data_IF_877948171990
#
_entry.id   IF_877948171990
#
_cell.length_a   1.000
_cell.length_b   1.000
_cell.length_c   1.000
_cell.angle_alpha   90.00
_cell.angle_beta   90.00
_cell.angle_gamma   90.00
#
_symmetry.space_group_name_H-M   'P 1'
#
loop_
_entity.id
_entity.type
_entity.pdbx_description
1 polymer ?
#
# COMPACT_ATOMS: atom_id res chain seq x y z
N UNK A 1 12.80 11.56 23.98
CA UNK A 1 11.76 11.22 23.15
C UNK A 1 10.52 12.09 23.14
N UNK A 2 10.85 12.84 23.79
CA UNK A 2 9.37 13.71 23.63
C UNK A 2 9.68 14.86 22.59
N UNK A 3 11.40 15.44 22.27
CA UNK A 3 11.07 16.52 21.08
C UNK A 3 10.94 15.86 19.68
N UNK A 4 10.06 14.87 19.53
CA UNK A 4 9.81 13.83 18.28
C UNK A 4 8.06 13.94 18.32
N UNK A 5 7.39 14.70 19.32
CA UNK A 5 6.66 15.15 19.27
C UNK A 5 5.92 16.38 19.32
N UNK A 6 5.04 16.76 18.32
CA UNK A 6 4.23 18.36 18.59
C UNK A 6 2.96 18.56 19.15
N UNK A 7 2.88 19.05 20.27
CA UNK A 7 0.98 19.52 20.50
C UNK A 7 1.12 20.42 19.75
N UNK A 8 -0.12 20.69 19.55
CA UNK A 8 -0.82 21.99 19.23
C UNK A 8 -2.43 22.41 19.54
N UNK A 9 -2.58 22.83 20.50
CA UNK A 9 -3.94 22.76 20.85
C UNK A 9 -4.59 24.52 20.59
N UNK A 10 -5.94 24.76 20.32
CA UNK A 10 -6.26 26.02 20.03
C UNK A 10 -5.72 27.12 21.44
N UNK A 11 -5.56 28.38 21.38
CA UNK A 11 -5.04 29.21 22.17
C UNK A 11 -3.61 29.34 22.67
N UNK A 12 -3.11 28.42 21.82
CA UNK A 12 -1.49 27.85 21.98
C UNK A 12 -1.02 28.93 20.53
N UNK A 13 0.29 29.80 20.55
CA UNK A 13 1.18 30.57 19.39
C UNK A 13 1.68 29.24 18.67
N UNK A 14 1.78 28.98 17.43
CA UNK A 14 2.41 28.27 16.42
C UNK A 14 3.78 28.98 16.44
N UNK A 15 5.21 28.40 17.19
CA UNK A 15 6.14 28.56 16.90
C UNK A 15 6.60 28.06 15.11
N UNK A 16 6.50 29.05 14.13
CA UNK A 16 6.69 28.11 12.83
C UNK A 16 7.99 27.79 12.53
N UNK A 17 8.59 28.37 13.11
CA UNK A 17 10.57 27.82 13.31
C UNK A 17 10.47 26.46 13.59
N UNK A 18 9.93 26.39 14.84
CA UNK A 18 9.59 25.10 15.49
C UNK A 18 9.22 23.85 14.56
N UNK A 19 8.02 24.62 14.11
CA UNK A 19 7.34 23.69 12.88
C UNK A 19 8.23 23.14 12.01
N UNK A 20 8.85 24.02 11.09
CA UNK A 20 9.68 23.78 10.28
C UNK A 20 11.25 22.63 10.62
N UNK A 21 11.88 23.27 12.01
CA UNK A 21 12.44 22.08 12.33
C UNK A 21 11.83 20.75 12.97
N UNK A 22 11.10 21.15 13.16
CA UNK A 22 10.23 19.75 13.78
C UNK A 22 9.98 18.53 12.17
N UNK A 23 9.48 19.00 11.59
CA UNK A 23 8.73 18.72 10.12
C UNK A 23 10.66 18.32 9.60
N UNK A 24 11.25 18.74 9.65
CA UNK A 24 12.98 18.48 8.90
C UNK A 24 13.37 17.46 9.79
N UNK A 25 13.02 17.60 11.04
CA UNK A 25 13.72 16.69 11.81
C UNK A 25 13.00 15.20 11.72
N UNK A 26 11.43 15.02 11.40
CA UNK A 26 10.62 13.85 11.90
C UNK A 26 9.97 13.29 10.47
N UNK A 27 10.56 13.99 9.62
CA UNK A 27 10.46 13.35 7.84
C UNK A 27 9.20 13.67 7.02
N UNK A 28 8.56 14.87 7.85
CA UNK A 28 7.32 15.75 6.96
C UNK A 28 8.09 16.24 5.76
N UNK A 29 7.21 16.22 4.95
CA UNK A 29 7.57 17.26 3.51
C UNK A 29 6.53 18.56 3.36
N UNK A 30 7.05 19.18 3.06
CA UNK A 30 6.26 20.85 2.89
C UNK A 30 5.55 20.55 1.45
N UNK A 31 4.28 20.40 1.13
CA UNK A 31 3.69 20.60 -0.08
C UNK A 31 3.00 21.65 -0.03
N UNK A 32 2.07 22.16 -1.03
CA UNK A 32 1.01 22.70 -1.51
C UNK A 32 -0.29 22.45 -0.85
N UNK A 33 -0.25 21.50 -1.86
CA UNK A 33 -2.34 20.19 -0.69
C UNK A 33 -1.62 19.12 -0.42
N UNK A 34 -2.35 18.96 0.55
CA UNK A 34 -2.45 18.12 1.21
C UNK A 34 -3.33 16.54 1.08
N UNK A 35 -2.67 15.46 0.41
CA UNK A 35 -3.82 14.26 0.46
C UNK A 35 -2.74 13.23 1.01
N UNK A 36 -1.31 13.38 0.97
CA UNK A 36 -0.63 12.22 1.70
C UNK A 36 -0.59 12.40 3.12
N UNK A 37 -0.14 11.12 4.22
CA UNK A 37 0.06 11.45 6.01
C UNK A 37 1.61 11.72 5.60
N UNK A 38 2.21 12.62 6.60
CA UNK A 38 3.50 13.15 6.11
C UNK A 38 3.70 14.65 5.64
N UNK A 39 2.71 15.03 5.34
CA UNK A 39 2.64 16.42 4.92
C UNK A 39 2.11 17.33 5.56
N UNK A 40 2.96 19.07 5.23
CA UNK A 40 2.28 19.75 5.86
C UNK A 40 2.09 20.79 4.63
N UNK A 41 1.33 22.11 4.90
CA UNK A 41 1.24 22.78 3.95
C UNK A 41 1.19 24.21 4.96
N UNK A 42 1.68 25.81 4.39
CA UNK A 42 1.77 26.38 5.47
C UNK A 42 1.47 27.96 4.52
N UNK A 43 0.03 28.76 4.67
CA UNK A 43 -0.53 29.43 3.62
C UNK A 43 -1.46 30.16 4.25
N UNK A 44 -0.48 30.84 4.66
CA UNK A 44 -0.50 32.48 5.63
C UNK A 44 -1.37 32.25 7.08
N UNK A 45 -2.32 32.33 7.22
CA UNK A 45 -3.44 32.22 8.82
C UNK A 45 -3.56 30.72 8.52
N UNK A 46 -3.10 29.80 7.32
CA UNK A 46 -3.59 28.88 7.72
C UNK A 46 -2.26 27.94 7.64
N UNK A 47 -2.15 26.67 8.33
CA UNK A 47 -1.68 25.48 8.45
C UNK A 47 -2.55 23.89 8.62
N UNK A 48 -1.86 23.48 7.07
CA UNK A 48 -2.75 22.28 6.94
C UNK A 48 -1.70 20.89 7.24
N UNK A 49 -1.61 20.27 7.95
CA UNK A 49 -1.11 18.59 8.20
C UNK A 49 -1.69 17.64 8.41
N UNK A 50 -0.49 16.86 8.05
CA UNK A 50 -1.76 15.64 7.92
C UNK A 50 -0.18 14.41 8.22
N UNK A 51 -0.91 14.14 9.57
CA UNK A 51 0.33 13.71 10.94
C UNK A 51 -0.01 11.99 10.59
N UNK A 52 1.47 11.58 10.50
CA UNK A 52 1.38 9.65 10.10
C UNK A 52 0.77 9.03 10.83
N UNK A 53 0.76 9.43 11.94
CA UNK A 53 -0.07 7.93 12.69
C UNK A 53 -1.82 8.46 13.06
N UNK A 54 -1.94 10.09 12.41
CA UNK A 54 -3.68 9.66 13.13
C UNK A 54 -4.32 9.45 11.86
N UNK A 55 -5.87 9.62 12.54
CA UNK A 55 -7.02 9.44 11.05
C UNK A 55 -7.32 10.13 9.97
N UNK A 56 -6.67 11.28 10.05
CA UNK A 56 -6.80 12.21 8.90
C UNK A 56 -5.83 13.50 8.73
N UNK A 57 -5.97 14.22 8.08
CA UNK A 57 -5.34 15.44 8.13
C UNK A 57 -6.30 16.50 8.92
N UNK A 58 -5.47 17.59 9.49
CA UNK A 58 -6.18 18.94 9.84
C UNK A 58 -5.54 19.89 9.54
N UNK A 59 -6.78 20.89 9.38
CA UNK A 59 -6.54 22.13 9.60
C UNK A 59 -6.44 23.27 10.57
N UNK A 60 -5.58 23.92 10.76
CA UNK A 60 -5.10 24.60 12.04
C UNK A 60 -5.74 26.36 11.44
N UNK A 61 -6.61 27.37 11.97
CA UNK A 61 -6.63 28.42 11.68
C UNK A 61 -6.06 29.19 12.33
N UNK A 62 -5.05 30.68 11.90
CA UNK A 62 -4.51 30.89 13.05
C UNK A 62 -4.88 33.01 13.02
N UNK A 63 -4.72 33.44 13.73
CA UNK A 63 -4.61 35.22 13.57
C UNK A 63 -3.36 35.43 13.17
N UNK A 64 -3.50 37.11 13.21
CA UNK A 64 -2.25 37.53 12.70
C UNK A 64 -1.29 37.25 14.07
N UNK A 65 -1.20 36.79 15.20
CA UNK A 65 -0.44 36.46 16.01
C UNK A 65 0.53 35.60 15.52
N UNK A 66 0.05 34.49 15.00
CA UNK A 66 0.68 32.76 15.27
C UNK A 66 -0.15 32.29 15.69
N UNK A 67 -1.77 33.05 16.65
CA UNK A 67 -2.24 32.16 17.38
C UNK A 67 -3.44 31.10 17.38
N UNK A 68 -3.08 29.78 17.48
CA UNK A 68 -4.37 28.98 17.01
C UNK A 68 -5.59 29.02 17.46
N UNK A 69 -6.48 29.41 16.95
CA UNK A 69 -7.99 29.95 17.14
C UNK A 69 -8.84 28.87 17.04
N UNK A 70 -8.54 27.93 15.45
CA UNK A 70 -9.61 26.39 15.40
C UNK A 70 -8.67 25.73 14.99
N UNK A 71 -8.68 24.69 15.33
CA UNK A 71 -8.47 23.08 14.52
C UNK A 71 -9.61 22.28 14.23
N UNK A 72 -9.30 22.03 13.10
CA UNK A 72 -10.51 21.31 12.05
C UNK A 72 -10.24 20.18 11.56
N UNK A 73 -10.71 19.03 11.06
CA UNK A 73 -9.97 17.58 10.19
C UNK A 73 -10.72 18.09 8.75
N UNK A 74 -10.47 18.07 8.45
CA UNK A 74 -11.00 17.89 6.58
C UNK A 74 -10.24 16.24 6.07
N UNK A 75 -11.41 16.15 4.83
CA UNK A 75 -11.16 14.90 3.86
C UNK A 75 -10.18 15.50 2.74
N UNK A 76 -9.09 14.66 2.52
CA UNK A 76 -7.75 14.84 1.75
C UNK A 76 -7.95 15.07 0.49
N UNK A 77 -9.29 14.20 -0.42
CA UNK A 77 -9.39 14.11 -1.42
C UNK A 77 -10.25 15.71 -1.98
N UNK A 78 -11.38 15.71 -0.87
CA UNK A 78 -12.56 16.72 -1.14
C UNK A 78 -11.71 17.91 -0.85
N UNK A 79 -11.02 17.95 0.06
CA UNK A 79 -10.18 19.54 0.87
C UNK A 79 -11.49 20.11 1.63
N UNK A 80 -12.31 19.45 2.15
CA UNK A 80 -13.82 20.14 2.78
C UNK A 80 -13.43 20.08 4.12
N UNK A 81 -13.48 20.82 4.89
CA UNK A 81 -13.68 21.15 6.29
C UNK A 81 -14.56 20.22 6.67
N UNK A 82 -14.44 19.24 8.00
CA UNK A 82 -15.32 19.09 9.43
C UNK A 82 -15.42 19.21 10.50
N UNK A 83 -14.94 18.11 11.01
CA UNK A 83 -15.45 18.35 12.72
C UNK A 83 -14.29 19.08 13.09
N UNK A 84 -14.63 20.12 14.45
CA UNK A 84 -13.77 20.86 15.06
C UNK A 84 -13.04 19.48 15.99
N UNK A 85 -11.67 20.27 16.53
CA UNK A 85 -10.92 19.48 17.51
C UNK A 85 -10.39 20.50 18.21
N UNK A 86 -10.21 19.96 19.82
CA UNK A 86 -9.60 20.83 20.69
C UNK A 86 -8.05 21.13 20.43
N UNK A 87 -7.54 20.09 20.58
CA UNK A 87 -5.54 19.94 20.21
C UNK A 87 -5.73 18.40 18.96
N UNK A 88 -3.96 18.58 18.72
CA UNK A 88 -3.87 17.36 17.81
C UNK A 88 -2.26 17.19 18.09
N UNK A 89 -1.57 15.90 17.98
CA UNK A 89 -0.76 15.62 18.77
C UNK A 89 -0.28 15.09 17.33
N UNK A 90 1.17 15.40 16.98
CA UNK A 90 1.73 14.88 15.47
C UNK A 90 3.24 14.31 15.67
N UNK A 91 3.02 13.11 15.61
CA UNK A 91 4.52 11.84 15.55
C UNK A 91 4.78 12.66 14.66
N UNK A 92 6.38 11.60 14.20
CA UNK A 92 7.04 11.13 13.42
C UNK A 92 6.68 10.73 12.23
N UNK A 93 6.78 11.42 10.71
CA UNK A 93 6.34 10.60 9.85
C UNK A 93 7.79 10.03 9.50
N UNK A 94 8.65 9.60 9.94
CA UNK A 94 9.26 8.48 9.80
C UNK A 94 10.61 7.60 11.40
N UNK A 95 10.81 6.89 10.79
CA UNK A 95 11.36 5.96 12.01
C UNK A 95 12.84 6.71 12.05
N UNK A 96 13.43 7.91 10.86
CA UNK A 96 14.65 8.16 11.08
C UNK A 96 14.37 9.50 11.49
N UNK A 97 14.72 10.21 12.70
CA UNK A 97 14.40 11.21 13.28
C UNK A 97 15.97 12.21 13.28
N UNK A 98 16.40 12.91 12.74
CA UNK A 98 17.54 13.48 12.66
C UNK A 98 17.96 14.16 14.16
N UNK A 99 19.16 14.40 14.37
CA UNK A 99 19.41 15.17 15.73
C UNK A 99 19.45 16.93 15.29
N UNK A 100 20.21 16.86 14.33
CA UNK A 100 19.60 18.29 13.84
C UNK A 100 18.91 18.65 12.40
N UNK A 101 18.78 20.26 12.13
CA UNK A 101 17.81 20.53 10.71
C UNK A 101 19.31 20.52 9.81
N UNK A 102 20.39 20.66 10.16
CA UNK A 102 21.11 20.49 9.13
C UNK A 102 21.92 19.41 8.39
N UNK A 103 21.11 18.12 8.67
CA UNK A 103 21.41 16.64 7.80
C UNK A 103 20.47 16.42 6.95
N UNK A 104 21.00 16.13 6.13
CA UNK A 104 19.62 16.05 4.69
C UNK A 104 19.26 14.60 4.98
N UNK A 105 18.28 14.45 4.50
CA UNK A 105 17.67 13.46 4.19
C UNK A 105 18.00 12.72 2.49
N UNK A 106 18.60 11.36 2.38
CA UNK A 106 18.71 11.32 1.14
C UNK A 106 17.98 9.66 1.19
N UNK A 107 17.60 8.90 -0.06
CA UNK A 107 17.35 7.75 -0.35
C UNK A 107 18.18 6.36 0.67
N UNK A 108 17.80 5.89 1.40
CA UNK A 108 18.64 5.07 2.53
C UNK A 108 19.49 5.06 3.19
N UNK A 109 18.93 6.53 3.50
CA UNK A 109 19.75 7.11 4.91
C UNK A 109 19.04 6.32 5.86
N UNK A 110 18.31 5.47 5.81
CA UNK A 110 17.46 4.48 6.74
C UNK A 110 17.98 2.88 7.11
N UNK A 111 19.07 2.94 6.19
CA UNK A 111 20.25 1.46 6.57
C UNK A 111 20.78 2.16 7.31
N UNK A 112 21.38 3.58 7.75
CA UNK A 112 22.53 4.07 8.61
C UNK A 112 21.74 4.43 9.75
N UNK A 113 20.88 3.92 10.20
CA UNK A 113 20.10 4.02 10.93
C UNK A 113 20.82 4.22 12.71
N UNK A 114 21.64 2.97 12.78
CA UNK A 114 22.68 2.64 13.81
C UNK A 114 23.58 4.01 14.38
N UNK A 115 23.91 4.98 12.71
CA UNK A 115 25.05 5.77 13.50
C UNK A 115 24.37 7.20 13.96
N UNK A 116 23.38 7.24 13.67
CA UNK A 116 22.46 8.25 14.65
C UNK A 116 21.84 7.98 15.81
N UNK A 117 20.83 6.39 16.01
CA UNK A 117 20.89 6.42 17.22
C UNK A 117 22.11 5.57 18.14
N UNK A 118 22.96 5.26 17.73
CA UNK A 118 24.03 4.36 18.52
C UNK A 118 23.92 2.94 18.47
N UNK A 119 22.54 2.79 18.93
CA UNK A 119 21.99 1.25 18.94
C UNK A 119 20.52 1.06 18.30
N UNK A 120 20.36 -0.08 17.53
CA UNK A 120 18.70 -0.10 17.24
C UNK A 120 18.19 -1.05 18.20
N UNK A 121 17.58 -1.04 19.04
CA UNK A 121 16.75 -1.95 19.52
C UNK A 121 15.69 -2.61 19.03
N UNK A 122 15.43 -4.02 19.53
CA UNK A 122 14.42 -4.81 18.05
C UNK A 122 13.19 -5.18 19.48
N UNK A 123 12.17 -5.48 18.38
CA UNK A 123 10.67 -5.50 18.70
C UNK A 123 10.75 -7.02 19.75
N UNK A 124 12.00 -7.64 19.85
CA UNK A 124 11.96 -8.78 20.68
C UNK A 124 12.42 -8.22 21.80
N UNK A 125 13.31 -7.43 22.27
CA UNK A 125 14.04 -7.00 23.56
C UNK A 125 12.88 -6.22 24.13
N UNK A 126 11.75 -5.19 22.99
CA UNK A 126 11.16 -4.21 23.87
C UNK A 126 9.51 -5.40 24.42
N UNK A 127 9.38 -6.51 23.59
CA UNK A 127 8.23 -7.03 24.32
C UNK A 127 9.28 -8.39 24.91
N UNK A 128 9.89 -8.24 26.01
CA UNK A 128 10.61 -8.75 26.50
C UNK A 128 9.33 -10.27 27.20
N UNK A 129 8.69 -10.13 27.84
CA UNK A 129 7.65 -10.71 28.30
C UNK A 129 6.90 -11.50 27.75
N UNK A 130 6.36 -10.78 26.13
CA UNK A 130 5.42 -11.72 25.57
C UNK A 130 5.73 -13.04 25.20
N UNK A 131 4.29 -13.78 25.04
CA UNK A 131 4.17 -14.78 24.28
C UNK A 131 4.77 -14.98 23.13
N UNK A 132 5.55 -16.28 22.48
CA UNK A 132 5.30 -15.95 20.86
C UNK A 132 4.52 -17.14 20.07
N UNK A 133 3.55 -16.77 19.60
CA UNK A 133 2.96 -17.72 18.40
C UNK A 133 3.68 -17.55 16.98
N UNK A 134 3.83 -18.72 16.46
CA UNK A 134 4.38 -19.22 15.51
C UNK A 134 3.83 -19.77 14.28
N UNK A 135 3.82 -19.49 13.24
CA UNK A 135 3.63 -20.22 12.00
C UNK A 135 4.74 -21.09 11.55
N UNK A 136 4.60 -22.40 11.63
CA UNK A 136 5.08 -23.40 10.83
C UNK A 136 6.07 -23.50 9.81
N UNK A 137 5.84 -22.29 9.55
CA UNK A 137 7.43 -21.69 8.58
C UNK A 137 8.12 -20.56 8.55
N UNK A 138 7.59 -20.13 10.07
CA UNK A 138 8.40 -18.74 10.30
C UNK A 138 9.31 -18.99 10.42
N UNK A 139 10.07 -20.23 11.26
CA UNK A 139 11.53 -20.26 11.22
C UNK A 139 12.61 -20.38 9.89
N UNK A 140 11.52 -21.22 8.95
CA UNK A 140 12.64 -21.32 7.46
C UNK A 140 12.49 -20.24 6.50
N UNK A 141 11.52 -19.09 7.02
CA UNK A 141 11.57 -17.91 6.70
C UNK A 141 12.21 -17.09 7.29
N UNK A 142 12.49 -17.31 8.44
CA UNK A 142 13.82 -16.03 9.01
C UNK A 142 14.91 -16.67 8.51
N UNK A 143 14.88 -17.79 8.29
CA UNK A 143 16.37 -18.28 7.80
C UNK A 143 16.56 -17.65 6.34
N UNK A 144 15.77 -18.02 5.42
CA UNK A 144 16.17 -17.40 4.04
C UNK A 144 15.95 -16.13 4.22
N UNK A 145 15.33 -15.28 5.21
CA UNK A 145 15.40 -14.12 5.05
C UNK A 145 17.07 -13.73 5.54
N UNK A 146 17.53 -14.56 6.60
CA UNK A 146 18.95 -14.06 6.47
C UNK A 146 19.71 -14.08 5.64
N UNK A 147 19.28 -15.25 5.01
CA UNK A 147 20.47 -15.22 3.75
C UNK A 147 19.98 -14.30 2.53
N UNK A 148 19.28 -13.92 2.01
CA UNK A 148 18.77 -13.05 1.33
C UNK A 148 19.29 -11.54 1.57
N UNK A 149 19.48 -11.06 2.96
CA UNK A 149 20.40 -9.84 3.74
C UNK A 149 21.64 -10.02 3.48
N UNK A 150 21.91 -11.17 3.98
CA UNK A 150 24.06 -11.62 3.84
C UNK A 150 24.25 -11.67 2.16
N UNK A 151 23.75 -12.21 1.04
CA UNK A 151 23.52 -12.41 -0.28
C UNK A 151 23.83 -10.11 -0.84
N UNK A 152 22.33 -9.67 -0.39
CA UNK A 152 22.31 -8.06 -0.79
C UNK A 152 23.60 -7.45 0.14
N UNK A 153 23.84 -8.03 0.72
CA UNK A 153 25.10 -7.10 1.27
C UNK A 153 26.32 -7.40 0.74
N UNK A 154 26.68 -8.48 0.16
CA UNK A 154 27.78 -9.08 -0.38
C UNK A 154 27.84 -8.30 -2.16
N UNK A 155 26.61 -8.51 -2.21
CA UNK A 155 26.34 -7.90 -3.50
C UNK A 155 26.75 -6.33 -3.73
N UNK A 156 26.19 -5.84 -2.62
CA UNK A 156 26.48 -4.19 -2.53
C UNK A 156 27.83 -4.30 -2.10
N UNK A 157 28.55 -5.16 -1.75
CA UNK A 157 30.11 -4.94 -1.35
C UNK A 157 30.94 -5.01 -2.92
N UNK A 158 30.63 -5.63 -3.56
CA UNK A 158 31.05 -5.49 -5.44
C UNK A 158 30.89 -4.06 -5.89
N UNK A 159 30.29 -3.49 -5.47
CA UNK A 159 30.12 -2.05 -6.05
C UNK A 159 30.66 -1.01 -5.13
N UNK A 160 31.60 -1.34 -4.33
CA UNK A 160 32.25 -0.49 -3.98
C UNK A 160 33.12 0.47 -5.07
N UNK A 161 33.19 1.84 -4.41
CA UNK A 161 33.44 2.40 -5.57
C UNK A 161 32.31 3.49 -6.07
N UNK A 162 31.44 2.76 -6.63
CA UNK A 162 30.35 3.75 -7.04
C UNK A 162 29.28 3.86 -5.93
N UNK A 163 29.22 3.51 -5.12
CA UNK A 163 28.22 3.82 -3.79
C UNK A 163 28.70 3.68 -2.70
N UNK A 164 28.15 4.12 -1.36
CA UNK A 164 28.56 4.77 -0.20
C UNK A 164 28.62 3.14 -0.12
N UNK A 165 29.89 2.47 0.87
CA UNK A 165 29.48 1.48 1.29
C UNK A 165 28.52 0.62 2.20
N UNK A 166 27.79 -0.61 1.91
CA UNK A 166 26.54 -0.81 2.87
C UNK A 166 27.27 -1.27 4.63
N UNK A 167 26.75 -0.74 5.67
CA UNK A 167 27.05 -0.98 6.64
C UNK A 167 26.96 -2.92 7.30
N UNK A 168 27.78 -3.06 8.02
CA UNK A 168 27.37 -5.01 8.34
C UNK A 168 26.47 -4.86 8.59
N UNK A 169 25.58 -6.50 8.26
CA UNK A 169 23.67 -6.37 8.16
C UNK A 169 23.40 -6.41 10.08
N UNK A 170 24.75 -6.58 11.19
CA UNK A 170 24.19 -7.02 12.09
C UNK A 170 24.00 -5.58 12.81
N UNK A 171 24.13 -4.57 12.02
CA UNK A 171 23.90 -2.99 12.44
C UNK A 171 22.33 -2.89 12.84
N UNK A 172 22.30 -3.35 11.54
CA UNK A 172 20.29 -3.22 11.44
C UNK A 172 19.37 -4.69 11.76
N UNK A 173 19.95 -5.73 11.59
CA UNK A 173 19.29 -6.95 11.15
C UNK A 173 19.95 -7.85 12.89
N UNK A 174 18.82 -8.67 13.26
CA UNK A 174 19.29 -10.04 14.23
C UNK A 174 19.83 -10.78 12.93
N UNK A 175 20.98 -11.28 13.29
CA UNK A 175 21.53 -12.83 12.65
C UNK A 175 20.44 -13.85 13.14
N UNK A 176 20.12 -14.88 12.12
CA UNK A 176 19.72 -15.73 12.63
C UNK A 176 19.84 -16.68 13.41
N UNK A 177 21.04 -16.74 14.16
CA UNK A 177 21.71 -17.11 15.49
C UNK A 177 20.88 -16.29 16.83
N UNK A 178 21.10 -15.16 16.37
CA UNK A 178 20.90 -14.34 17.79
C UNK A 178 18.73 -14.73 17.52
N UNK A 179 18.24 -14.71 16.54
CA UNK A 179 17.17 -14.61 16.45
C UNK A 179 16.68 -15.75 17.54
N UNK A 180 17.49 -17.00 16.73
CA UNK A 180 17.02 -18.54 17.34
C UNK A 180 17.36 -18.37 18.59
N UNK A 181 18.34 -17.55 19.59
CA UNK A 181 18.63 -17.79 20.97
C UNK A 181 17.50 -16.33 21.72
N UNK A 182 17.42 -15.58 20.98
CA UNK A 182 16.12 -14.44 21.10
C UNK A 182 14.72 -15.50 22.01
N UNK A 183 14.28 -16.17 20.59
CA UNK A 183 12.91 -16.98 20.90
C UNK A 183 12.97 -18.32 21.62
N UNK A 184 14.15 -18.76 22.16
CA UNK A 184 14.29 -19.97 23.25
C UNK A 184 14.14 -19.43 24.85
N UNK A 185 14.15 -18.16 24.56
CA UNK A 185 14.27 -17.12 26.16
C UNK A 185 12.67 -17.20 26.73
N UNK A 186 11.70 -17.79 25.76
CA UNK A 186 10.17 -16.88 25.54
C UNK A 186 9.41 -18.28 26.32
N UNK A 187 7.74 -18.06 26.06
CA UNK A 187 6.60 -19.32 26.02
C UNK A 187 6.83 -18.57 24.77
N UNK A 188 6.44 -20.20 23.95
CA UNK A 188 6.39 -20.61 22.74
C UNK A 188 5.42 -21.48 22.17
N UNK A 189 4.52 -20.75 21.74
CA UNK A 189 3.11 -21.67 21.04
C UNK A 189 3.50 -21.93 19.61
N UNK A 190 3.43 -22.71 18.83
CA UNK A 190 3.27 -23.20 17.57
C UNK A 190 1.94 -23.22 17.13
N UNK A 191 1.40 -22.64 16.05
CA UNK A 191 0.16 -23.00 14.89
C UNK A 191 0.41 -24.36 14.55
N UNK A 192 -0.43 -25.37 15.39
CA UNK A 192 -0.67 -26.37 14.59
C UNK A 192 -1.71 -26.46 13.25
N UNK A 193 -1.28 -26.57 12.27
CA UNK A 193 -2.42 -26.39 11.19
C UNK A 193 -2.58 -27.98 9.98
N UNK A 194 -1.47 -28.88 11.14
CA UNK A 194 -1.66 -30.34 10.80
C UNK A 194 -3.22 -30.66 11.10
N UNK A 195 -3.38 -31.68 9.74
CA UNK A 195 -4.81 -31.80 9.44
C UNK A 195 -5.82 -30.66 9.17
N UNK A 196 -5.57 -29.65 8.78
CA UNK A 196 -6.58 -28.26 8.21
C UNK A 196 -5.96 -28.16 6.99
N UNK A 197 -6.49 -28.36 5.98
CA UNK A 197 -7.20 -28.48 4.93
C UNK A 197 -7.69 -27.69 3.95
N UNK A 198 -6.90 -26.49 3.21
CA UNK A 198 -7.16 -25.37 2.10
C UNK A 198 -8.94 -25.76 1.48
N UNK A 199 -9.88 -25.12 1.64
CA UNK A 199 -10.65 -25.05 0.42
C UNK A 199 -10.06 -24.66 -0.81
N UNK A 200 -10.91 -25.70 -2.11
CA UNK A 200 -10.69 -25.33 -3.27
C UNK A 200 -11.32 -23.93 -4.00
N UNK A 201 -9.97 -23.41 -4.90
CA UNK A 201 -10.73 -22.45 -5.52
C UNK A 201 -11.66 -22.69 -6.21
N UNK A 202 -12.93 -22.24 -6.53
CA UNK A 202 -13.97 -22.92 -7.29
C UNK A 202 -13.99 -22.38 -8.18
N UNK A 203 -13.84 -21.24 -8.79
CA UNK A 203 -13.52 -19.91 -9.96
C UNK A 203 -12.79 -20.78 -11.22
N UNK A 204 -11.94 -21.33 -10.53
CA UNK A 204 -10.84 -21.86 -11.67
C UNK A 204 -11.49 -23.26 -12.40
N UNK A 205 -13.09 -23.95 -11.70
CA UNK A 205 -13.47 -25.34 -11.99
C UNK A 205 -14.15 -24.88 -13.42
N UNK A 206 -14.69 -26.27 -13.69
CA UNK A 206 -15.49 -26.14 -15.13
C UNK A 206 -17.10 -25.80 -14.58
N UNK A 207 -17.29 -26.28 -13.67
CA UNK A 207 -18.52 -25.75 -13.23
C UNK A 207 -19.02 -25.54 -11.26
N UNK A 208 -18.30 -24.28 -11.17
CA UNK A 208 -17.76 -23.37 -9.87
C UNK A 208 -19.02 -23.74 -8.96
N UNK A 209 -20.37 -23.51 -9.29
CA UNK A 209 -21.63 -23.59 -8.88
C UNK A 209 -22.06 -24.88 -8.42
N UNK A 210 -21.88 -25.80 -8.91
CA UNK A 210 -22.00 -27.80 -8.54
C UNK A 210 -21.29 -27.59 -8.14
N UNK A 211 -20.08 -28.02 -8.29
CA UNK A 211 -18.60 -28.13 -7.42
C UNK A 211 -18.65 -27.92 -6.06
N UNK A 212 -18.87 -26.21 -6.20
CA UNK A 212 -19.07 -25.57 -4.53
C UNK A 212 -20.68 -26.77 -3.76
N UNK A 213 -21.46 -27.02 -4.11
CA UNK A 213 -22.68 -26.99 -4.00
C UNK A 213 -22.40 -29.07 -3.16
N UNK A 214 -21.51 -29.69 -4.48
CA UNK A 214 -21.00 -30.89 -4.01
C UNK A 214 -20.44 -30.64 -2.57
N UNK A 215 -19.12 -30.26 -2.53
CA UNK A 215 -18.50 -29.77 -1.56
C UNK A 215 -19.21 -29.33 -0.53
N UNK A 216 -19.97 -28.35 -0.44
CA UNK A 216 -20.72 -28.33 1.44
C UNK A 216 -21.70 -29.38 1.11
N UNK A 217 -22.25 -29.82 0.29
CA UNK A 217 -23.00 -31.14 0.44
C UNK A 217 -22.44 -32.16 1.20
N UNK A 218 -21.42 -32.44 0.77
CA UNK A 218 -20.60 -33.49 1.34
C UNK A 218 -20.49 -33.07 2.71
N UNK A 219 -19.68 -32.50 3.16
CA UNK A 219 -19.43 -31.79 4.95
C UNK A 219 -20.80 -31.55 5.63
N UNK A 220 -21.94 -31.08 4.77
CA UNK A 220 -23.30 -31.33 5.80
C UNK A 220 -23.30 -32.50 6.25
N UNK A 221 -23.56 -33.47 5.21
CA UNK A 221 -23.86 -35.00 5.47
C UNK A 221 -23.34 -35.74 6.21
N UNK A 222 -21.56 -35.05 6.43
CA UNK A 222 -20.78 -35.60 7.26
C UNK A 222 -20.90 -34.87 8.58
N UNK A 223 -22.09 -34.22 9.23
CA UNK A 223 -22.45 -33.60 9.99
C UNK A 223 -21.22 -32.49 10.65
N UNK A 224 -20.56 -32.43 9.52
CA UNK A 224 -19.19 -30.89 9.33
C UNK A 224 -20.30 -29.64 9.52
N UNK A 225 -20.10 -28.41 10.59
CA UNK A 225 -20.20 -26.88 10.46
C UNK A 225 -19.44 -26.53 9.75
N UNK A 226 -20.54 -25.91 8.64
CA UNK A 226 -20.12 -25.11 7.64
C UNK A 226 -20.54 -23.25 7.87
N UNK A 227 -19.43 -22.93 8.07
CA UNK A 227 -19.34 -21.03 8.19
C UNK A 227 -18.91 -20.73 6.81
N UNK A 228 -19.67 -19.76 6.21
CA UNK A 228 -19.24 -18.80 4.84
C UNK A 228 -19.23 -17.78 5.99
N UNK A 229 -17.67 -17.21 5.42
CA UNK A 229 -17.27 -15.77 5.63
C UNK A 229 -17.14 -14.77 4.36
N UNK A 230 -17.12 -13.70 4.68
CA UNK A 230 -16.49 -12.49 3.70
C UNK A 230 -17.05 -11.29 4.53
N UNK A 231 -16.76 -10.11 3.27
CA UNK A 231 -17.58 -8.75 3.22
C UNK A 231 -19.20 -9.40 3.37
N UNK A 232 -20.24 -7.97 3.61
CA UNK A 232 -21.77 -7.97 3.71
C UNK A 232 -22.00 -8.17 1.99
N UNK A 233 -21.44 -7.51 1.03
CA UNK A 233 -21.81 -7.39 0.01
C UNK A 233 -21.57 -8.96 -0.38
N UNK A 234 -20.34 -9.44 -0.06
CA UNK A 234 -19.95 -10.53 -1.09
C UNK A 234 -20.66 -11.90 -0.11
N UNK A 235 -20.80 -11.92 0.80
CA UNK A 235 -21.87 -12.47 1.78
C UNK A 235 -23.43 -12.92 1.05
N UNK A 236 -23.62 -11.68 0.73
CA UNK A 236 -24.89 -11.51 -0.12
C UNK A 236 -25.19 -12.31 -1.50
N UNK A 237 -23.89 -12.39 -1.78
CA UNK A 237 -23.79 -13.28 -3.15
C UNK A 237 -23.45 -14.48 -3.32
N UNK A 238 -22.56 -14.86 -2.29
CA UNK A 238 -22.50 -16.59 -1.66
C UNK A 238 -23.75 -16.97 -1.34
N UNK A 239 -24.65 -16.31 -0.49
CA UNK A 239 -25.43 -16.77 0.31
C UNK A 239 -26.66 -17.19 -1.04
N UNK A 240 -26.60 -16.20 -2.00
CA UNK A 240 -27.68 -16.57 -3.18
C UNK A 240 -27.55 -17.35 -4.40
N UNK A 241 -26.29 -17.34 -4.28
CA UNK A 241 -25.73 -18.65 -5.12
C UNK A 241 -25.93 -20.15 -3.92
N UNK A 242 -25.38 -20.05 -3.12
CA UNK A 242 -25.97 -21.22 -2.41
C UNK A 242 -27.11 -21.45 -1.97
N UNK A 243 -28.13 -20.75 -2.01
CA UNK A 243 -29.15 -21.01 -2.27
C UNK A 243 -30.24 -21.10 -3.09
N UNK A 244 -29.61 -21.35 -4.40
CA UNK A 244 -29.86 -21.46 -6.17
C UNK A 244 -29.67 -23.12 -6.04
N UNK A 245 -28.34 -23.13 -5.77
CA UNK A 245 -27.89 -24.40 -5.66
C UNK A 245 -27.93 -25.87 -5.04
N UNK A 246 -28.38 -25.63 -3.42
CA UNK A 246 -28.91 -26.28 -2.75
C UNK A 246 -29.59 -25.89 -1.67
N UNK A 247 -30.79 -24.89 -2.22
CA UNK A 247 -31.64 -24.84 -1.54
C UNK A 247 -31.56 -23.92 0.16
N UNK A 248 -30.60 -24.35 0.21
CA UNK A 248 -30.30 -23.29 1.66
C UNK A 248 -29.86 -22.26 2.19
N UNK A 249 -30.48 -21.54 3.55
CA UNK A 249 -29.96 -20.35 3.56
C UNK A 249 -28.87 -20.39 4.83
N UNK A 250 -27.91 -19.82 5.27
CA UNK A 250 -27.01 -19.87 6.37
C UNK A 250 -27.80 -18.69 6.91
N UNK A 251 -27.41 -19.15 8.25
CA UNK A 251 -27.99 -18.63 9.17
C UNK A 251 -27.27 -17.26 9.65
N UNK A 252 -27.71 -16.27 9.81
CA UNK A 252 -26.17 -15.01 10.41
C UNK A 252 -25.81 -14.84 12.00
N UNK A 253 -24.37 -15.00 12.01
CA UNK A 253 -23.78 -15.36 13.37
C UNK A 253 -23.25 -14.01 13.95
N UNK A 254 -23.05 -13.40 14.81
CA UNK A 254 -22.04 -12.38 15.51
C UNK A 254 -20.55 -12.32 15.65
N UNK A 255 -20.31 -13.61 15.95
CA UNK A 255 -18.81 -13.67 16.53
C UNK A 255 -18.67 -15.28 16.14
N UNK A 256 -17.36 -15.31 15.92
CA UNK A 256 -16.41 -16.82 15.59
C UNK A 256 -16.89 -17.44 17.17
N UNK A 257 -17.06 -17.31 18.29
CA UNK A 257 -17.11 -18.18 19.93
C UNK A 257 -18.87 -18.54 19.14
N UNK A 258 -20.08 -18.17 19.03
CA UNK A 258 -21.32 -18.14 18.62
C UNK A 258 -21.07 -19.41 17.24
N UNK A 259 -20.11 -19.42 16.71
CA UNK A 259 -19.50 -19.79 15.50
C UNK A 259 -19.25 -21.60 15.62
N UNK A 260 -18.45 -21.70 16.98
CA UNK A 260 -17.69 -22.86 17.72
C UNK A 260 -18.62 -23.54 18.47
N UNK A 261 -20.05 -22.69 18.92
CA UNK A 261 -20.63 -23.37 20.07
C UNK A 261 -22.17 -23.88 19.13
N UNK A 262 -22.57 -23.81 18.04
CA UNK A 262 -23.55 -23.93 17.46
C UNK A 262 -23.92 -25.56 16.68
N UNK A 263 -24.77 -26.09 16.63
CA UNK A 263 -25.10 -27.35 16.26
C UNK A 263 -23.99 -28.39 15.14
N UNK A 264 -23.78 -29.23 15.35
CA UNK A 264 -22.92 -29.97 14.42
C UNK A 264 -23.87 -30.17 12.61
N UNK A 265 -23.48 -29.85 11.38
CA UNK A 265 -24.26 -30.08 10.29
C UNK A 265 -25.04 -28.83 10.23
N UNK A 266 -24.32 -27.99 10.99
CA UNK A 266 -25.62 -26.29 10.41
C UNK A 266 -24.47 -25.62 9.41
N UNK A 267 -25.15 -24.81 8.06
CA UNK A 267 -24.95 -24.08 7.54
C UNK A 267 -25.15 -22.68 8.33
N UNK A 268 -23.81 -21.75 8.59
CA UNK A 268 -23.87 -20.25 8.91
C UNK A 268 -23.53 -19.31 8.69
N UNK A 269 -23.24 -17.88 8.81
CA UNK A 269 -22.73 -16.87 7.56
C UNK A 269 -21.91 -16.52 8.75
N UNK A 270 -20.94 -15.41 9.07
CA UNK A 270 -20.08 -14.73 9.50
C UNK A 270 -19.46 -13.93 9.27
N UNK A 271 -19.66 -12.54 9.34
CA UNK A 271 -18.91 -11.48 8.78
C UNK A 271 -17.09 -11.30 9.17
N UNK A 272 -16.66 -11.91 7.94
CA UNK A 272 -14.99 -11.65 8.41
C UNK A 272 -14.30 -11.98 7.33
N UNK A 273 -13.68 -10.69 6.55
CA UNK A 273 -12.77 -10.78 5.54
C UNK A 273 -11.38 -11.81 6.21
N UNK A 274 -11.58 -12.84 5.02
CA UNK A 274 -10.30 -13.79 5.26
C UNK A 274 -9.93 -14.21 3.87
N UNK A 275 -8.77 -14.53 3.14
CA UNK A 275 -8.02 -14.58 2.33
C UNK A 275 -8.74 -16.12 1.35
N UNK A 276 -8.92 -16.94 2.29
CA UNK A 276 -9.01 -18.48 2.17
C UNK A 276 -9.57 -18.80 3.45
N UNK A 277 -10.58 -19.85 2.74
CA UNK A 277 -11.63 -20.78 3.73
C UNK A 277 -10.25 -22.14 4.42
N UNK A 278 -11.07 -23.16 5.27
CA UNK A 278 -10.37 -24.04 5.60
C UNK A 278 -10.91 -24.76 6.40
N UNK A 279 -10.65 -26.48 6.10
CA UNK A 279 -11.52 -27.12 6.71
C UNK A 279 -10.52 -28.45 7.72
N UNK A 280 -11.50 -27.87 8.67
CA UNK A 280 -10.81 -29.14 10.18
C UNK A 280 -11.64 -29.83 10.02
N UNK A 281 -10.82 -31.28 10.04
CA UNK A 281 -11.92 -32.89 9.86
C UNK A 281 -11.77 -32.77 11.59
N UNK A 282 -10.86 -32.70 12.25
CA UNK A 282 -10.70 -33.08 13.72
C UNK A 282 -11.99 -32.12 14.40
N UNK A 283 -11.58 -31.16 14.25
CA UNK A 283 -13.30 -30.06 14.94
C UNK A 283 -13.88 -30.02 14.35
N UNK A 284 -14.61 -31.11 13.04
CA UNK A 284 -15.71 -31.21 12.50
C UNK A 284 -16.54 -29.35 11.81
N UNK A 285 -14.94 -28.78 11.29
CA UNK A 285 -15.12 -27.26 11.07
C UNK A 285 -14.81 -27.16 9.66
N UNK A 286 -15.42 -26.85 8.94
CA UNK A 286 -15.57 -25.98 7.17
C UNK A 286 -15.66 -24.22 7.33
N UNK A 287 -14.87 -23.49 6.89
CA UNK A 287 -15.02 -22.25 6.74
C UNK A 287 -14.37 -22.19 5.19
N UNK A 288 -15.99 -20.97 4.57
CA UNK A 288 -15.65 -21.15 2.80
C UNK A 288 -15.67 -19.55 2.90
N UNK A 289 -14.73 -19.23 2.56
CA UNK A 289 -14.12 -17.70 1.84
C UNK A 289 -14.90 -17.00 0.88
N UNK A 290 -15.59 -16.02 0.99
CA UNK A 290 -16.38 -15.59 -0.15
C UNK A 290 -14.86 -15.62 -1.40
N UNK A 291 -13.19 -15.01 -0.60
CA UNK A 291 -12.91 -15.27 -2.25
C UNK A 291 -12.76 -17.14 -3.07
N UNK A 292 -12.71 -17.94 -1.97
CA UNK A 292 -12.79 -19.44 -2.52
C UNK A 292 -13.70 -19.62 -3.73
N UNK A 293 -15.17 -18.82 -3.15
CA UNK A 293 -15.89 -18.67 -4.15
C UNK A 293 -16.36 -17.77 -5.41
N UNK A 294 -15.74 -16.57 -5.29
CA UNK A 294 -15.71 -15.60 -6.16
C UNK A 294 -14.25 -15.28 -7.07
N UNK A 295 -13.52 -15.86 -6.57
CA UNK A 295 -12.11 -15.64 -7.06
C UNK A 295 -11.27 -14.58 -6.99
N UNK A 296 -11.09 -13.98 -6.10
CA UNK A 296 -10.30 -13.03 -5.26
C UNK A 296 -11.33 -11.94 -4.29
N UNK A 297 -11.00 -11.28 -3.87
CA UNK A 297 -11.14 -9.59 -3.11
C UNK A 297 -12.06 -8.98 -3.69
N UNK A 298 -13.74 -9.36 -3.48
CA UNK A 298 -13.96 -7.79 -4.28
C UNK A 298 -13.52 -6.96 -3.01
N UNK A 299 -12.66 -6.12 -3.80
CA UNK A 299 -12.29 -5.20 -2.82
C UNK A 299 -13.27 -4.29 -1.94
N UNK A 300 -13.77 -3.58 -0.86
CA UNK A 300 -15.21 -3.38 -0.57
C UNK A 300 -14.61 -1.73 -1.26
N UNK A 301 -15.66 -1.45 -1.97
CA UNK A 301 -16.07 0.14 -2.43
C UNK A 301 -16.42 0.95 -1.58
N UNK A 302 -15.18 1.09 -0.30
CA UNK A 302 -15.73 2.07 1.36
C UNK A 302 -14.67 1.82 2.05
N UNK A 303 -14.39 2.81 2.03
CA UNK A 303 -13.21 2.46 3.66
C UNK A 303 -11.74 2.40 3.70
N UNK A 304 -10.76 2.87 3.27
CA UNK A 304 -9.22 2.45 3.66
C UNK A 304 -8.50 2.39 1.90
N UNK A 305 -7.88 4.07 2.13
CA UNK A 305 -6.46 4.12 1.35
C UNK A 305 -6.90 3.94 -0.14
N UNK A 306 -7.57 4.30 -1.23
CA UNK A 306 -7.54 4.11 -2.71
C UNK A 306 -6.63 4.61 -2.90
N UNK A 307 -5.74 3.32 -3.43
CA UNK A 307 -4.88 3.74 -4.48
C UNK A 307 -5.50 4.01 -6.04
N UNK A 308 -7.12 4.69 -5.91
CA UNK A 308 -7.51 4.88 -6.84
C UNK A 308 -6.98 6.87 -6.72
N UNK A 309 -5.74 6.64 -8.10
CA UNK A 309 -5.77 7.99 -8.68
C UNK A 309 -7.02 8.05 -9.38
N UNK A 310 -7.94 9.61 -8.91
CA UNK A 310 -9.04 9.48 -9.78
C UNK A 310 -8.57 9.45 -11.18
N UNK A 311 -9.42 9.23 -12.02
CA UNK A 311 -9.65 9.15 -13.53
C UNK A 311 -9.20 10.47 -13.71
N UNK A 312 -9.31 11.64 -12.95
CA UNK A 312 -10.08 13.07 -13.27
C UNK A 312 -8.87 13.98 -12.70
N UNK A 313 -7.83 13.48 -11.93
CA UNK A 313 -6.43 14.37 -11.47
C UNK A 313 -5.88 13.97 -12.65
N UNK A 314 -5.45 15.99 -13.38
CA UNK A 314 -4.58 16.37 -14.35
C UNK A 314 -3.48 15.96 -13.76
N UNK A 315 -2.54 15.01 -14.71
CA UNK A 315 -1.09 14.90 -13.95
C UNK A 315 -0.55 16.17 -14.27
N UNK A 316 0.40 16.15 -12.83
CA UNK A 316 0.94 17.47 -12.68
C UNK A 316 2.31 17.43 -13.87
N UNK A 317 2.28 17.66 -15.00
CA UNK A 317 3.53 17.11 -15.60
C UNK A 317 4.56 18.34 -15.56
N UNK A 318 6.02 18.07 -15.44
CA UNK A 318 7.05 18.62 -14.84
C UNK A 318 8.27 18.92 -16.25
N UNK A 319 8.47 19.60 -16.82
CA UNK A 319 9.82 19.31 -17.76
C UNK A 319 10.78 18.84 -17.26
N UNK A 320 10.95 17.26 -18.05
CA UNK A 320 12.02 16.73 -17.76
C UNK A 320 11.14 15.08 -17.13
N UNK A 321 10.20 14.89 -17.26
CA UNK A 321 9.50 13.49 -16.64
C UNK A 321 9.61 12.85 -18.49
N UNK A 322 9.20 11.72 -17.80
CA UNK A 322 9.35 10.68 -18.96
C UNK A 322 7.42 10.27 -19.51
N UNK A 323 7.19 10.35 -20.05
CA UNK A 323 5.68 10.26 -20.81
C UNK A 323 5.59 9.27 -22.18
N UNK A 324 4.40 8.87 -21.72
CA UNK A 324 4.03 8.18 -23.34
C UNK A 324 3.12 8.78 -23.76
N UNK A 325 3.60 8.62 -25.27
CA UNK A 325 2.58 9.38 -25.94
C UNK A 325 2.11 7.91 -27.32
N UNK A 326 0.66 7.64 -26.50
CA UNK A 326 0.12 6.81 -27.04
C UNK A 326 -0.07 6.32 -28.88
N UNK A 327 0.50 7.51 -30.04
CA UNK A 327 1.16 7.50 -30.85
C UNK A 327 2.15 6.74 -31.31
N UNK A 328 3.13 7.04 -30.55
CA UNK A 328 4.98 7.57 -30.49
C UNK A 328 5.14 6.99 -29.35
N UNK A 329 5.02 6.26 -28.63
CA UNK A 329 5.53 5.77 -27.50
C UNK A 329 6.33 6.85 -26.72
N UNK A 330 7.57 6.12 -25.79
CA UNK A 330 8.14 6.89 -24.60
C UNK A 330 9.40 8.06 -25.24
N UNK A 331 9.11 9.28 -24.46
CA UNK A 331 9.27 10.36 -24.39
C UNK A 331 9.95 11.17 -23.51
N UNK A 332 10.77 12.23 -23.53
CA UNK A 332 11.16 13.26 -22.36
C UNK A 332 10.28 14.39 -22.36
N UNK A 333 9.12 14.93 -21.96
CA UNK A 333 9.25 16.42 -21.63
C UNK A 333 9.64 17.30 -21.71
N UNK A 334 10.05 17.95 -22.65
CA UNK A 334 11.29 19.29 -22.65
C UNK A 334 10.78 20.19 -22.55
N UNK A 335 9.45 20.61 -23.14
CA UNK A 335 9.05 22.29 -22.54
C UNK A 335 7.77 22.39 -23.01
N UNK A 336 6.85 23.55 -22.54
CA UNK A 336 5.41 23.71 -22.76
C UNK A 336 5.78 24.97 -23.98
N UNK A 337 5.28 25.09 -24.79
CA UNK A 337 5.69 26.63 -25.77
C UNK A 337 4.09 26.83 -26.29
N UNK A 338 4.24 28.34 -27.06
CA UNK A 338 3.53 28.83 -27.60
C UNK A 338 3.69 28.26 -29.18
N UNK A 339 2.23 27.72 -30.03
CA UNK A 339 2.11 27.64 -31.48
C UNK A 339 1.54 28.36 -31.72
N UNK A 340 1.51 28.81 -33.19
CA UNK A 340 0.43 29.73 -33.35
C UNK A 340 0.10 28.42 -35.09
N UNK A 341 -0.75 28.31 -34.93
CA UNK A 341 -1.50 27.37 -36.46
C UNK A 341 -2.75 27.90 -36.84
N UNK A 342 -2.85 28.11 -38.07
CA UNK A 342 -4.21 28.38 -38.82
C UNK A 342 -4.91 29.77 -37.91
N UNK A 343 -3.88 30.97 -37.11
CA UNK A 343 -4.08 32.03 -36.91
C UNK A 343 -4.52 32.04 -35.57
N UNK A 344 -4.61 31.27 -34.92
CA UNK A 344 -5.07 31.06 -33.07
C UNK A 344 -3.92 30.38 -32.86
N UNK A 345 -3.48 31.07 -31.60
CA UNK A 345 -2.04 30.65 -30.67
C UNK A 345 -2.87 29.75 -30.03
N UNK A 346 -1.79 28.47 -29.53
CA UNK A 346 -2.19 27.56 -28.48
C UNK A 346 -1.06 26.83 -27.58
N UNK A 347 -1.61 26.58 -26.79
CA UNK A 347 -0.30 25.97 -25.70
C UNK A 347 0.27 24.36 -26.24
N UNK A 348 0.94 23.86 -26.50
CA UNK A 348 2.04 22.92 -27.12
C UNK A 348 2.91 22.38 -26.12
N UNK A 349 2.67 21.42 -25.88
CA UNK A 349 3.81 20.33 -25.11
C UNK A 349 4.73 19.72 -26.46
N UNK A 350 5.92 19.74 -26.35
CA UNK A 350 7.46 19.44 -26.37
C UNK A 350 7.86 18.21 -26.07
N UNK A 351 8.05 17.16 -26.66
CA UNK A 351 7.91 15.64 -26.14
C UNK A 351 9.36 14.99 -27.04
N UNK A 352 10.46 14.94 -26.73
CA UNK A 352 11.85 14.64 -27.83
C UNK A 352 12.15 13.21 -27.14
N UNK A 353 12.59 12.75 -28.42
CA UNK A 353 12.60 11.28 -28.27
C UNK A 353 13.83 10.68 -28.60
N UNK A 354 14.17 9.61 -28.36
CA UNK A 354 15.65 8.99 -28.46
C UNK A 354 15.99 9.05 -30.15
N UNK A 355 16.74 9.67 -30.69
CA UNK A 355 17.34 9.86 -31.99
C UNK A 355 17.16 11.34 -32.45
N UNK A 356 16.80 12.30 -31.24
CA UNK A 356 16.82 13.40 -32.11
C UNK A 356 15.45 13.91 -32.55
N UNK A 357 14.72 13.32 -32.60
CA UNK A 357 13.04 13.57 -33.12
C UNK A 357 12.13 14.59 -31.66
N UNK A 358 11.84 15.37 -32.47
CA UNK A 358 10.66 15.94 -31.75
C UNK A 358 9.00 15.86 -31.83
N UNK A 359 8.03 16.02 -31.16
CA UNK A 359 6.61 15.97 -31.02
C UNK A 359 6.18 17.34 -30.95
N UNK A 360 5.32 18.10 -31.25
CA UNK A 360 4.93 19.10 -30.92
C UNK A 360 3.14 18.69 -31.25
N UNK A 361 2.89 18.67 -29.99
CA UNK A 361 1.20 18.58 -29.97
C UNK A 361 0.74 19.46 -29.22
N UNK A 362 -0.98 20.15 -29.65
CA UNK A 362 -1.60 20.78 -28.56
C UNK A 362 -1.74 19.74 -27.23
N UNK A 363 -2.13 20.56 -26.46
CA UNK A 363 -2.63 20.44 -25.49
C UNK A 363 -4.44 19.70 -25.78
N UNK A 364 -4.75 18.43 -25.71
CA UNK A 364 -5.85 18.19 -26.41
C UNK A 364 -5.53 16.75 -25.31
N UNK A 365 -7.08 16.90 -24.56
CA UNK A 365 -7.60 16.11 -23.52
C UNK A 365 -6.85 14.91 -23.20
N UNK A 366 -6.50 14.98 -21.66
CA UNK A 366 -6.06 14.40 -20.88
C UNK A 366 -6.14 12.67 -20.87
N UNK A 367 -7.01 12.21 -21.69
CA UNK A 367 -7.51 10.71 -21.93
C UNK A 367 -6.22 9.84 -23.22
N UNK A 368 -5.78 10.90 -23.79
CA UNK A 368 -4.69 10.28 -24.86
C UNK A 368 -2.83 10.64 -24.82
N UNK A 369 -2.53 10.65 -23.21
CA UNK A 369 -1.27 10.86 -22.64
C UNK A 369 -1.29 9.60 -21.43
N UNK A 370 -0.60 9.15 -21.20
CA UNK A 370 -0.43 8.18 -19.88
C UNK A 370 0.23 8.59 -19.26
N UNK A 371 0.34 8.36 -18.12
CA UNK A 371 1.74 9.15 -17.58
C UNK A 371 1.75 8.01 -16.26
N UNK A 372 2.45 6.94 -16.67
CA UNK A 372 3.51 5.97 -15.65
C UNK A 372 4.62 6.82 -14.95
N UNK A 373 4.34 7.34 -13.71
CA UNK A 373 5.40 7.79 -12.91
C UNK A 373 6.68 6.66 -12.90
N UNK A 374 7.49 5.96 -13.75
CA UNK A 374 8.29 5.23 -12.69
C UNK A 374 9.29 5.53 -12.04
N UNK A 375 8.63 5.54 -10.45
CA UNK A 375 9.28 5.31 -9.76
C UNK A 375 10.45 4.38 -9.34
N UNK A 376 11.93 4.64 -10.04
CA UNK A 376 12.92 3.39 -10.09
C UNK A 376 14.48 4.91 -10.01
N UNK A 377 14.91 4.53 -9.26
CA UNK A 377 16.56 4.47 -8.94
C UNK A 377 17.33 3.74 -10.49
N UNK A 378 18.68 4.45 -10.36
CA UNK A 378 19.35 4.16 -12.31
C UNK A 378 19.15 2.79 -12.59
N UNK A 379 19.02 2.83 -13.77
CA UNK A 379 18.95 1.97 -14.92
C UNK A 379 19.79 0.22 -14.51
N UNK A 380 17.81 -0.46 -14.62
CA UNK A 380 18.40 -1.72 -15.03
C UNK A 380 17.82 -1.91 -16.00
N UNK A 381 18.68 -2.26 -17.07
CA UNK A 381 18.88 -2.29 -18.47
C UNK A 381 18.05 -4.12 -18.59
N UNK A 382 16.80 -4.16 -18.90
CA UNK A 382 16.13 -5.42 -19.35
C UNK A 382 15.43 -5.10 -20.57
N UNK A 383 16.23 -6.00 -21.65
CA UNK A 383 16.30 -6.24 -22.82
C UNK A 383 15.14 -6.72 -23.14
N UNK A 384 14.16 -6.29 -23.73
CA UNK A 384 13.00 -6.65 -24.76
C UNK A 384 13.01 -6.31 -26.27
N UNK A 385 12.96 -7.83 -26.80
CA UNK A 385 13.20 -7.95 -28.26
C UNK A 385 11.83 -8.04 -29.13
N UNK A 386 11.49 -6.62 -29.58
CA UNK A 386 10.52 -6.31 -30.37
C UNK A 386 10.12 -6.88 -32.07
N UNK A 387 9.69 -7.50 -31.86
CA UNK A 387 8.53 -8.37 -32.97
C UNK A 387 8.51 -7.27 -33.93
N UNK A 388 9.17 -6.87 -34.97
CA UNK A 388 8.56 -6.45 -36.09
C UNK A 388 7.09 -7.06 -36.79
N UNK A 389 6.10 -6.62 -36.74
CA UNK A 389 5.10 -6.84 -37.57
C UNK A 389 3.81 -5.45 -37.61
N UNK A 390 3.66 -5.22 -38.91
CA UNK A 390 4.04 -6.00 -40.32
C UNK A 390 3.50 -5.16 -41.40
N UNK A 391 4.36 -4.69 -42.68
CA UNK A 391 4.01 -3.97 -43.67
C UNK A 391 3.21 -4.65 -44.70
N UNK A 392 2.07 -4.54 -44.96
CA UNK A 392 1.40 -4.84 -45.86
C UNK A 392 0.59 -3.63 -47.08
N UNK A 393 1.19 -2.89 -47.84
CA UNK A 393 0.93 -2.31 -48.52
C UNK A 393 -0.12 -3.15 -49.71
N UNK A 394 -1.34 -2.94 -49.97
CA UNK A 394 -2.48 -3.35 -51.04
C UNK A 394 -2.21 -2.62 -51.75
N UNK A 395 -1.36 -2.95 -52.92
CA UNK A 395 -1.39 -2.49 -54.39
C UNK A 395 -2.17 -3.53 -55.43
N UNK A 396 -3.46 -3.24 -56.37
CA UNK A 396 -4.48 -3.50 -57.27
C UNK A 396 -3.82 -2.57 -58.38
N UNK A 397 -2.97 -3.47 -59.00
CA UNK A 397 -3.70 -2.86 -60.67
C UNK A 397 -3.16 -3.76 -61.73
N UNK A 398 -4.10 -4.37 -62.45
CA UNK A 398 -3.82 -5.22 -63.68
C UNK A 398 -5.02 -4.13 -64.49
N UNK A 399 -4.42 -4.40 -66.01
CA UNK A 399 -3.78 -5.34 -67.10
C UNK A 399 -2.88 -4.66 -68.23
N UNK A 400 -2.09 -5.72 -68.30
CA UNK A 400 -1.82 -4.96 -70.28
C UNK A 400 -1.14 -7.07 -70.31
#
# INVERSE_FOLDING_TARGET
MSEAFLELACGERLDRGGLETFAHRTGYVFDDRIDEPGEIAIRGGVVDIFPAAAGGPVRLGLDDDDRIIEIKRFDPLTQRTGELVEAVRVGPASELILKSHDQSRRPGTEHRSVEIYGRMGGVLERLAGAALLFDPLAELRAAEFAAQVAEAYEGRLGLAGEIEPPLAPKSLYLSFRAFKTAITKRPRLTLDASGVALVPRFPTARNPGRDLAAFLRDALDDGIRVILTGLPHELRSVSRLVKRQLDLSPQPITDWQAALVSAPGRLISLEADIDSGFHDRGAKLLVVAAADVLGGRIAPRGAGVGNSVPLLAEPDLRVGDVVIHEDHGLGVLSALERVEAGGVERDALRISYHGGADYRGGACRAGELGADRLVGGPAAMVGFSVHRSGDQTSGTASPG
#
